data_IF_417402133859
#
_entry.id   IF_417402133859
#
_cell.length_a   1.000
_cell.length_b   1.000
_cell.length_c   1.000
_cell.angle_alpha   90.00
_cell.angle_beta   90.00
_cell.angle_gamma   90.00
#
_symmetry.space_group_name_H-M   'P 1'
#
loop_
_entity.id
_entity.type
_entity.pdbx_description
1 polymer ?
#
# COMPACT_ATOMS: atom_id res chain seq x y z
N UNK A 1 -21.32 -4.93 20.67
CA UNK A 1 -20.31 -4.35 20.71
C UNK A 1 -20.26 -2.63 20.40
N UNK A 2 -19.94 -1.75 21.52
CA UNK A 2 -20.09 -0.65 20.96
C UNK A 2 -19.44 -0.11 19.67
N UNK A 3 -19.36 0.40 18.99
CA UNK A 3 -18.72 0.45 17.04
C UNK A 3 -18.19 2.25 17.66
N UNK A 4 -18.09 2.67 18.83
CA UNK A 4 -17.24 4.20 18.70
C UNK A 4 -16.36 3.99 19.97
N UNK A 5 -15.43 3.01 19.71
CA UNK A 5 -14.34 2.90 20.88
C UNK A 5 -13.10 3.72 19.45
N UNK A 6 -12.27 4.62 20.46
CA UNK A 6 -11.17 5.14 20.00
C UNK A 6 -9.93 4.41 20.00
N UNK A 7 -9.99 3.42 20.66
CA UNK A 7 -8.73 1.78 20.43
C UNK A 7 -9.53 1.14 18.87
N UNK A 8 -8.66 0.60 18.60
CA UNK A 8 -9.16 -0.57 17.65
C UNK A 8 -7.82 -1.47 17.09
N UNK A 9 -8.04 -2.81 16.74
CA UNK A 9 -6.54 -3.50 16.80
C UNK A 9 -6.66 -3.82 14.92
N UNK A 10 -5.86 -4.78 14.67
CA UNK A 10 -6.11 -5.37 13.03
C UNK A 10 -7.06 -6.44 13.33
N UNK A 11 -8.00 -6.56 14.40
CA UNK A 11 -8.84 -8.22 14.24
C UNK A 11 -9.76 -7.94 13.42
N UNK A 12 -10.35 -8.94 13.11
CA UNK A 12 -11.47 -9.38 12.03
C UNK A 12 -12.37 -7.94 12.25
N UNK A 13 -12.61 -7.54 11.25
CA UNK A 13 -13.73 -6.13 11.49
C UNK A 13 -13.32 -4.89 12.29
N UNK A 14 -12.17 -5.05 12.47
CA UNK A 14 -11.71 -3.93 13.53
C UNK A 14 -10.39 -3.16 12.47
N UNK A 15 -9.83 -4.15 11.25
CA UNK A 15 -8.25 -3.48 10.73
C UNK A 15 -8.21 -1.76 11.06
N UNK A 16 -6.93 -1.43 10.51
CA UNK A 16 -7.02 -0.05 10.12
C UNK A 16 -7.68 -0.07 8.78
N UNK A 17 -7.13 -0.72 7.87
CA UNK A 17 -7.76 -0.61 6.60
C UNK A 17 -9.03 -0.31 6.31
N UNK A 18 -10.00 -1.12 6.97
CA UNK A 18 -11.41 -1.02 7.06
C UNK A 18 -12.61 0.50 8.12
N UNK A 19 -11.03 1.24 9.15
CA UNK A 19 -11.18 1.89 9.78
C UNK A 19 -10.68 3.06 8.23
N UNK A 20 -10.10 3.26 7.68
CA UNK A 20 -9.41 4.04 6.58
C UNK A 20 -10.68 4.13 5.77
N UNK A 21 -11.16 3.40 4.90
CA UNK A 21 -12.65 3.13 3.97
C UNK A 21 -14.01 3.42 4.47
N UNK A 22 -13.99 4.20 6.03
CA UNK A 22 -14.63 4.44 6.34
C UNK A 22 -14.97 5.83 6.43
N UNK A 23 -13.42 6.17 7.14
CA UNK A 23 -13.11 7.68 7.35
C UNK A 23 -12.93 8.74 6.47
N UNK A 24 -11.92 7.89 4.75
CA UNK A 24 -11.67 8.59 4.00
C UNK A 24 -12.76 9.05 3.36
N UNK A 25 -13.85 9.02 3.21
CA UNK A 25 -15.05 9.23 2.00
C UNK A 25 -15.69 10.74 2.36
N UNK A 26 -14.97 11.14 3.42
CA UNK A 26 -15.27 12.98 3.70
C UNK A 26 -14.02 13.82 4.09
N UNK A 27 -12.99 12.88 3.47
CA UNK A 27 -11.40 13.32 3.48
C UNK A 27 -11.20 14.20 1.91
N UNK A 28 -10.60 15.43 2.47
CA UNK A 28 -10.21 16.65 1.21
C UNK A 28 -8.15 15.88 0.89
N UNK A 29 -7.98 16.26 2.09
CA UNK A 29 -6.42 15.65 2.61
C UNK A 29 -6.00 14.64 3.53
N UNK A 30 -5.51 13.58 2.78
CA UNK A 30 -4.64 12.63 3.92
C UNK A 30 -3.92 12.84 3.74
N UNK A 31 -3.24 13.17 4.79
CA UNK A 31 -1.42 13.04 5.24
C UNK A 31 -1.38 11.78 5.99
N UNK A 32 0.61 11.21 5.36
CA UNK A 32 0.45 10.47 6.42
C UNK A 32 2.12 10.39 7.04
N UNK A 33 2.51 10.63 8.28
CA UNK A 33 3.51 10.40 8.51
C UNK A 33 3.97 9.08 9.15
N UNK A 34 5.01 8.58 9.22
CA UNK A 34 4.97 6.77 8.88
C UNK A 34 6.71 6.96 9.15
N UNK A 35 7.34 5.92 9.86
CA UNK A 35 8.78 5.51 9.98
C UNK A 35 9.34 4.35 8.90
N UNK A 36 8.20 3.76 7.92
CA UNK A 36 8.12 3.27 7.09
C UNK A 36 7.28 3.09 6.06
N UNK A 37 7.06 3.02 5.26
CA UNK A 37 6.54 3.15 3.73
C UNK A 37 6.71 1.93 2.61
N UNK A 38 5.60 0.87 2.49
CA UNK A 38 6.11 0.37 1.34
C UNK A 38 4.26 0.76 0.35
N UNK A 39 4.44 0.71 -1.11
CA UNK A 39 3.84 0.85 -1.53
C UNK A 39 2.48 -0.15 -1.35
N UNK A 40 2.97 -1.32 -0.82
CA UNK A 40 2.05 -2.63 -0.17
C UNK A 40 0.69 -2.11 0.09
N UNK A 41 1.14 -0.91 0.89
CA UNK A 41 -0.13 -0.53 1.86
C UNK A 41 -0.39 0.44 0.89
N UNK A 42 -0.24 1.42 -0.05
CA UNK A 42 -0.74 1.60 -0.98
C UNK A 42 -1.80 1.19 -1.67
N UNK A 43 -1.29 -0.23 -2.05
CA UNK A 43 -2.58 -0.76 -2.94
C UNK A 43 -3.18 -1.60 -2.16
N UNK A 44 -3.38 -1.65 -0.61
CA UNK A 44 -4.37 -2.33 0.35
C UNK A 44 -5.81 -1.36 0.49
N UNK A 45 -5.33 0.06 0.12
CA UNK A 45 -6.17 1.40 0.38
C UNK A 45 -6.43 2.21 -0.48
N UNK A 46 -6.05 2.16 -1.39
CA UNK A 46 -6.15 3.37 -2.71
C UNK A 46 -7.67 3.13 -3.26
N UNK A 47 -8.34 2.44 -3.24
CA UNK A 47 -9.44 2.22 -3.97
C UNK A 47 -10.53 3.03 -2.79
N UNK A 48 -10.18 3.39 -1.38
CA UNK A 48 -11.03 4.04 -0.42
C UNK A 48 -10.37 5.69 -0.29
N UNK A 49 -9.15 6.23 -0.70
CA UNK A 49 -8.51 7.05 -1.45
C UNK A 49 -8.53 8.13 -2.55
N UNK A 50 -9.47 7.04 -3.58
CA UNK A 50 -10.32 7.82 -4.85
C UNK A 50 -10.94 8.72 -4.76
N UNK A 51 -11.63 9.68 -3.78
CA UNK A 51 -12.49 10.39 -3.70
C UNK A 51 -11.54 11.59 -2.78
N UNK A 52 -10.50 11.47 -2.45
CA UNK A 52 -9.66 12.34 -1.96
C UNK A 52 -8.97 13.22 -2.70
N UNK A 53 -8.88 14.51 -2.39
CA UNK A 53 -8.09 15.61 -3.89
C UNK A 53 -7.14 15.40 -3.56
N UNK A 54 -6.02 15.51 -2.43
CA UNK A 54 -4.72 15.25 -1.89
C UNK A 54 -3.99 14.41 -0.78
N UNK A 55 -3.09 13.63 -1.61
CA UNK A 55 -2.53 12.56 -0.59
C UNK A 55 -1.00 12.67 -0.17
N UNK A 56 -0.51 13.20 0.75
CA UNK A 56 0.66 13.60 1.22
C UNK A 56 1.41 12.57 2.20
N UNK A 57 2.25 12.18 1.54
CA UNK A 57 3.12 10.81 2.78
C UNK A 57 4.98 11.79 2.76
N UNK A 58 4.89 11.50 4.19
CA UNK A 58 6.60 11.79 4.84
C UNK A 58 6.81 10.46 5.62
N UNK A 59 7.63 9.77 4.80
CA UNK A 59 8.64 9.20 5.40
C UNK A 59 9.83 9.02 6.22
N UNK A 60 10.16 8.58 6.76
CA UNK A 60 11.15 8.71 8.13
C UNK A 60 12.09 7.63 6.87
N UNK A 61 13.31 7.83 7.06
CA UNK A 61 14.92 7.43 6.49
C UNK A 61 15.56 6.56 7.44
N UNK A 62 15.24 5.43 7.86
CA UNK A 62 15.35 3.81 8.61
C UNK A 62 16.91 3.57 7.38
N UNK A 63 17.70 3.98 7.68
CA UNK A 63 18.87 3.25 7.53
C UNK A 63 19.38 1.64 8.06
N UNK A 64 18.94 0.68 6.82
CA UNK A 64 18.84 -0.35 7.42
C UNK A 64 20.35 -0.95 8.01
N UNK A 65 20.17 -2.27 8.36
CA UNK A 65 21.30 -2.93 9.75
C UNK A 65 22.63 -2.86 9.18
N UNK A 66 23.23 -2.59 7.90
CA UNK A 66 24.58 -2.14 7.50
C UNK A 66 25.18 -0.46 8.07
N UNK A 67 23.98 0.50 8.07
CA UNK A 67 24.43 1.57 8.76
C UNK A 67 24.58 1.52 10.11
N UNK A 68 24.33 1.07 10.96
CA UNK A 68 24.02 0.22 12.20
C UNK A 68 25.53 -0.13 12.65
N UNK A 69 25.81 -1.16 11.65
CA UNK A 69 27.22 -1.36 11.60
C UNK A 69 28.35 -0.63 11.98
N UNK A 70 28.31 0.03 10.45
CA UNK A 70 29.20 1.21 10.65
C UNK A 70 29.07 2.22 11.57
N UNK A 71 28.45 2.41 12.24
CA UNK A 71 28.16 2.85 14.02
C UNK A 71 29.00 2.16 14.80
N UNK A 72 28.62 1.09 15.11
CA UNK A 72 28.97 0.19 16.36
C UNK A 72 30.65 0.23 16.02
N UNK A 73 31.17 -0.39 14.71
CA UNK A 73 32.97 0.07 14.57
C UNK A 73 33.12 1.57 14.88
N UNK A 74 32.40 2.44 15.67
CA UNK A 74 33.38 3.39 16.22
C UNK A 74 34.10 4.22 15.03
N UNK A 75 33.76 4.49 14.15
CA UNK A 75 34.03 5.49 13.10
C UNK A 75 32.93 6.54 12.65
N UNK A 76 31.70 6.37 13.06
CA UNK A 76 30.51 7.88 13.16
C UNK A 76 30.03 8.72 13.95
N UNK A 77 29.68 9.86 13.40
CA UNK A 77 29.26 10.75 14.10
C UNK A 77 27.93 10.41 14.81
N UNK A 78 27.81 10.71 15.96
CA UNK A 78 26.89 10.60 16.55
C UNK A 78 25.28 10.48 16.43
N UNK A 79 24.36 9.84 16.54
CA UNK A 79 23.24 9.55 16.47
C UNK A 79 22.38 10.59 15.87
N UNK A 80 22.91 11.79 16.85
CA UNK A 80 21.82 13.34 16.94
C UNK A 80 22.17 14.16 15.51
N UNK A 81 23.29 13.83 14.53
CA UNK A 81 23.85 14.75 13.40
C UNK A 81 24.18 14.06 12.19
N UNK A 82 23.31 13.05 11.95
CA UNK A 82 23.28 12.26 10.93
C UNK A 82 22.30 13.15 10.38
N UNK A 83 22.17 13.96 9.34
CA UNK A 83 21.62 14.38 8.13
C UNK A 83 21.83 14.07 6.90
N UNK A 84 21.41 13.27 6.29
CA UNK A 84 21.83 12.73 5.12
C UNK A 84 21.63 14.22 3.81
N UNK A 85 22.36 14.43 3.23
CA UNK A 85 22.49 15.16 2.10
C UNK A 85 21.13 14.81 1.51
N UNK A 86 20.52 15.52 0.12
CA UNK A 86 19.17 15.38 -0.41
C UNK A 86 19.92 14.27 -1.81
N UNK A 87 21.01 13.75 -2.03
CA UNK A 87 21.54 12.54 -2.78
C UNK A 87 21.04 11.41 -2.21
N UNK A 88 21.82 11.27 -1.25
CA UNK A 88 21.87 10.21 0.03
C UNK A 88 20.34 9.73 0.08
N UNK A 89 19.52 10.54 0.37
CA UNK A 89 18.17 10.20 0.64
C UNK A 89 17.11 9.97 -0.41
N UNK A 90 18.11 9.80 -1.80
CA UNK A 90 17.30 9.80 -3.01
C UNK A 90 17.56 8.21 -3.66
N UNK A 91 19.12 8.15 -3.13
CA UNK A 91 19.58 6.54 -3.25
C UNK A 91 19.13 5.93 -2.38
N UNK A 92 18.93 6.11 -0.96
CA UNK A 92 18.24 5.10 0.29
C UNK A 92 16.89 4.64 -0.05
N UNK A 93 16.30 5.50 -0.49
CA UNK A 93 14.73 5.33 -1.78
C UNK A 93 14.83 4.55 -2.44
N UNK A 94 15.70 5.08 -3.42
CA UNK A 94 15.99 3.93 -4.91
C UNK A 94 15.87 2.46 -4.24
N UNK A 95 16.72 2.34 -3.35
CA UNK A 95 17.20 0.77 -2.97
C UNK A 95 16.50 -0.16 -2.31
N UNK A 96 15.06 0.94 -1.62
CA UNK A 96 14.03 0.79 -0.18
C UNK A 96 12.76 -0.18 -2.00
N UNK A 97 12.59 1.43 -2.64
CA UNK A 97 11.95 0.50 -3.65
C UNK A 97 11.67 -0.38 -4.92
N UNK A 98 13.33 -0.43 -4.88
CA UNK A 98 13.58 -2.11 -5.53
C UNK A 98 13.54 -3.11 -4.81
N UNK A 99 13.87 -3.32 -3.51
CA UNK A 99 13.77 -4.17 -2.50
C UNK A 99 12.03 -4.60 -2.48
N UNK A 100 10.99 -3.41 -2.73
CA UNK A 100 9.69 -3.95 -2.54
C UNK A 100 9.09 -4.27 -3.71
N UNK A 101 9.75 -3.92 -4.86
CA UNK A 101 9.00 -4.37 -5.99
C UNK A 101 9.34 -5.39 -6.25
N UNK A 102 10.84 -6.07 -5.96
CA UNK A 102 10.87 -7.30 -6.14
C UNK A 102 10.32 -8.72 -5.45
N UNK A 103 10.01 -7.99 -4.05
CA UNK A 103 9.21 -9.21 -3.20
C UNK A 103 7.54 -8.85 -3.03
N UNK A 104 7.54 -8.18 -4.30
CA UNK A 104 5.85 -7.80 -4.41
C UNK A 104 5.08 -8.82 -4.43
N UNK A 105 3.68 -9.23 -4.52
CA UNK A 105 3.00 -10.43 -4.60
C UNK A 105 2.83 -10.28 -6.42
N UNK A 106 3.41 -11.60 -7.04
CA UNK A 106 2.79 -11.42 -8.41
C UNK A 106 0.81 -11.74 -8.84
N UNK A 107 0.40 -10.58 -8.48
CA UNK A 107 -1.06 -10.47 -8.72
C UNK A 107 -1.47 -9.40 -9.39
N UNK A 108 -2.73 -9.26 -9.75
CA UNK A 108 -3.44 -8.05 -10.92
C UNK A 108 -3.79 -6.99 -10.16
N UNK A 109 -4.05 -7.01 -8.54
CA UNK A 109 -4.35 -5.95 -7.92
C UNK A 109 -2.98 -5.22 -7.65
N UNK A 110 -1.99 -6.37 -7.10
CA UNK A 110 -0.82 -5.50 -7.36
C UNK A 110 -0.43 -4.52 -8.17
N UNK A 111 -0.38 -5.10 -9.46
CA UNK A 111 0.18 -4.67 -10.85
C UNK A 111 -0.86 -3.14 -10.91
N UNK A 112 -2.31 -3.13 -11.04
CA UNK A 112 -3.50 -2.35 -10.80
C UNK A 112 -3.14 -1.27 -9.93
N UNK A 113 -2.98 -1.72 -8.51
CA UNK A 113 -2.07 -0.82 -7.84
C UNK A 113 -0.90 -0.05 -8.04
N UNK A 114 0.30 -0.59 -8.55
CA UNK A 114 1.33 0.64 -8.87
C UNK A 114 0.83 1.22 -10.10
N UNK A 115 0.19 1.06 -11.07
CA UNK A 115 -0.37 1.93 -11.96
C UNK A 115 -1.15 2.65 -11.45
N UNK A 116 -1.88 2.91 -10.62
CA UNK A 116 -2.43 4.08 -10.12
C UNK A 116 -1.67 4.94 -9.24
N UNK A 117 -0.81 4.08 -8.51
CA UNK A 117 0.24 4.96 -7.42
C UNK A 117 1.38 5.60 -8.27
N UNK A 118 1.63 5.11 -9.96
CA UNK A 118 2.51 6.15 -10.59
C UNK A 118 1.61 7.38 -11.18
N UNK A 119 0.22 6.75 -10.83
CA UNK A 119 -1.03 7.72 -12.04
C UNK A 119 -0.92 8.83 -11.11
N UNK A 120 -1.36 9.17 -9.94
CA UNK A 120 -1.43 9.87 -8.65
C UNK A 120 -0.12 10.74 -8.72
N UNK A 121 0.76 10.18 -8.55
CA UNK A 121 2.65 10.69 -8.46
C UNK A 121 2.17 11.40 -9.35
N UNK A 122 2.31 11.57 -10.91
CA UNK A 122 2.05 11.94 -11.66
C UNK A 122 0.86 13.32 -11.82
N UNK A 123 0.23 12.83 -11.68
CA UNK A 123 -0.58 14.04 -11.67
C UNK A 123 -1.15 15.20 -10.34
N UNK A 124 0.28 14.88 -9.36
CA UNK A 124 0.69 15.89 -8.31
C UNK A 124 -0.88 15.31 -6.82
N UNK A 125 -1.76 14.57 -7.22
CA UNK A 125 -2.69 14.24 -6.03
C UNK A 125 -2.14 13.37 -4.66
N UNK A 126 -0.74 12.42 -5.53
CA UNK A 126 0.24 12.02 -4.15
C UNK A 126 1.43 12.54 -4.42
N UNK A 127 1.61 13.21 -3.12
CA UNK A 127 3.35 13.62 -3.02
C UNK A 127 4.04 13.01 -2.29
N UNK A 128 5.44 12.58 -1.99
CA UNK A 128 5.81 11.52 -1.65
C UNK A 128 7.46 12.13 -0.73
N UNK A 129 7.29 12.83 0.16
CA UNK A 129 8.59 13.56 0.51
C UNK A 129 9.25 12.24 1.81
N UNK A 130 10.84 12.86 1.88
CA UNK A 130 11.49 11.83 2.76
C UNK A 130 12.22 12.83 3.76
N UNK A 131 11.83 12.66 5.38
CA UNK A 131 12.53 13.42 5.84
C UNK A 131 13.84 13.15 5.98
N UNK A 132 15.22 13.95 6.10
CA UNK A 132 16.69 14.03 5.80
C UNK A 132 16.90 13.36 7.75
N UNK A 133 16.14 12.83 8.07
CA UNK A 133 17.21 12.56 9.63
C UNK A 133 16.36 10.89 10.10
N UNK A 134 17.13 10.35 10.59
CA UNK A 134 16.34 8.95 11.39
C UNK A 134 16.19 8.91 12.00
N UNK A 135 15.50 9.90 12.63
CA UNK A 135 14.76 10.30 14.25
C UNK A 135 13.46 9.83 13.99
N UNK A 136 12.92 9.97 13.22
CA UNK A 136 11.24 9.71 12.76
C UNK A 136 11.20 7.81 12.49
N UNK A 137 10.27 7.93 13.93
CA UNK A 137 9.34 6.53 14.25
C UNK A 137 7.90 7.00 14.16
N UNK A 138 7.78 7.55 13.88
CA UNK A 138 5.97 8.28 14.17
C UNK A 138 4.77 7.48 13.50
N UNK A 139 3.64 7.19 13.48
CA UNK A 139 2.94 6.14 12.82
C UNK A 139 1.39 7.25 13.30
N UNK A 140 1.39 8.41 11.82
CA UNK A 140 0.80 9.17 12.47
C UNK A 140 -0.15 9.55 10.64
N UNK A 141 -1.77 9.39 10.81
CA UNK A 141 -2.73 9.21 9.61
C UNK A 141 -3.55 10.30 10.13
N UNK A 142 -3.59 11.54 9.34
CA UNK A 142 -4.21 13.08 9.59
C UNK A 142 -4.90 12.78 8.65
N UNK A 143 -6.35 12.90 8.50
CA UNK A 143 -7.77 13.28 7.92
C UNK A 143 -8.28 14.47 8.08
N UNK A 144 -7.88 15.23 6.81
CA UNK A 144 -8.87 16.65 6.80
C UNK A 144 -10.06 16.88 5.88
N UNK A 145 -11.12 16.90 6.80
CA UNK A 145 -12.33 16.73 5.95
C UNK A 145 -12.70 17.92 5.35
N UNK A 146 -13.78 17.78 4.18
CA UNK A 146 -14.08 18.88 3.62
C UNK A 146 -14.72 20.16 4.15
N UNK A 147 -15.04 21.39 3.84
CA UNK A 147 -15.37 22.34 4.48
C UNK A 147 -16.84 22.04 5.15
N UNK A 148 -17.43 21.41 4.79
CA UNK A 148 -18.74 20.80 5.16
C UNK A 148 -19.08 20.10 6.08
N UNK A 149 -18.12 19.47 6.44
CA UNK A 149 -17.97 18.75 7.51
C UNK A 149 -18.03 19.15 9.21
N UNK A 150 -18.83 18.71 9.95
CA UNK A 150 -19.31 19.35 11.42
C UNK A 150 -17.43 19.17 12.22
N UNK A 151 -16.83 18.40 11.66
CA UNK A 151 -15.20 18.08 12.32
C UNK A 151 -14.39 18.40 11.42
N UNK A 152 -13.44 19.13 11.76
CA UNK A 152 -12.29 19.68 10.60
C UNK A 152 -11.61 18.42 10.31
N UNK A 153 -11.55 17.14 10.89
CA UNK A 153 -10.21 16.24 10.72
C UNK A 153 -10.64 15.37 11.82
N UNK A 154 -10.04 14.61 11.92
CA UNK A 154 -9.18 12.85 12.70
C UNK A 154 -8.12 12.33 12.52
N UNK A 155 -7.56 12.28 13.59
CA UNK A 155 -5.95 11.89 13.62
C UNK A 155 -6.07 10.13 14.25
N UNK A 156 -5.14 9.17 13.24
CA UNK A 156 -5.03 7.90 13.89
C UNK A 156 -3.94 7.78 14.21
N UNK A 157 -3.18 7.44 15.46
CA UNK A 157 -1.72 7.30 15.73
C UNK A 157 -1.89 5.54 16.07
N UNK A 158 -0.72 4.96 16.10
CA UNK A 158 -0.41 3.52 17.23
C UNK A 158 1.04 3.28 16.58
N UNK A 159 0.42 1.88 16.49
CA UNK A 159 1.79 1.14 16.25
C UNK A 159 2.03 0.42 14.33
N UNK A 160 1.01 0.47 13.94
CA UNK A 160 0.85 0.30 12.50
C UNK A 160 1.57 1.32 11.51
N UNK A 161 2.18 0.77 10.99
CA UNK A 161 3.29 1.31 9.79
C UNK A 161 1.66 0.96 8.14
N UNK A 162 2.58 2.30 7.22
CA UNK A 162 1.91 2.05 6.17
C UNK A 162 2.52 1.10 5.09
N UNK A 163 2.08 -0.37 5.49
CA UNK A 163 2.47 -1.21 5.20
C UNK A 163 1.14 -2.52 4.90
N UNK A 164 0.97 -3.16 3.78
CA UNK A 164 -0.46 -4.08 4.03
C UNK A 164 -0.14 -4.89 5.04
N UNK A 165 1.39 -5.53 5.73
CA UNK A 165 0.69 -6.10 7.26
C UNK A 165 0.35 -5.26 8.54
N UNK A 166 0.95 -3.99 8.26
CA UNK A 166 0.61 -2.58 9.23
C UNK A 166 -0.61 -2.45 9.72
N UNK A 167 -1.33 -2.98 7.92
CA UNK A 167 -2.83 -2.09 7.85
C UNK A 167 -4.00 -3.60 7.87
N UNK A 168 -3.78 -4.46 7.95
CA UNK A 168 -4.37 -5.58 7.75
C UNK A 168 -3.96 -7.31 8.38
N UNK A 169 -2.50 -7.32 8.36
CA UNK A 169 -2.49 -8.73 9.01
C UNK A 169 -2.21 -9.00 10.87
N UNK A 170 -0.77 -7.72 10.96
CA UNK A 170 -0.19 -7.54 12.12
C UNK A 170 -1.07 -7.35 13.07
N UNK A 171 -1.10 -7.88 14.80
CA UNK A 171 -1.82 -7.19 15.43
C UNK A 171 -1.12 -5.86 16.17
N UNK A 172 -1.67 -4.83 15.26
CA UNK A 172 -1.43 -3.60 15.87
C UNK A 172 -2.55 -3.21 17.14
N UNK A 173 -1.73 -2.03 17.43
CA UNK A 173 -2.70 -1.18 18.69
C UNK A 173 -2.97 0.11 17.94
N UNK A 174 -4.33 0.64 17.85
CA UNK A 174 -4.21 1.79 17.40
C UNK A 174 -5.23 3.55 17.90
N UNK A 175 -5.03 4.43 18.04
CA UNK A 175 -6.25 4.98 18.88
C UNK A 175 -6.34 6.32 17.50
N UNK A 176 -7.93 6.50 17.50
CA UNK A 176 -8.15 8.11 16.58
C UNK A 176 -8.84 8.75 17.71
N UNK A 177 -7.93 9.62 17.61
CA UNK A 177 -8.52 11.54 17.98
C UNK A 177 -9.15 11.67 17.27
N UNK A 178 -10.19 12.14 18.15
CA UNK A 178 -11.52 13.18 17.72
C UNK A 178 -11.14 14.20 18.36
N UNK A 179 -10.35 15.15 19.00
CA UNK A 179 -10.96 16.44 19.28
C UNK A 179 -10.36 16.85 18.42
N UNK A 180 -10.75 18.45 18.24
CA UNK A 180 -10.11 19.55 17.36
C UNK A 180 -8.91 20.04 17.80
N UNK A 181 -8.18 19.96 18.95
CA UNK A 181 -6.68 20.31 19.51
C UNK A 181 -5.41 19.29 18.96
N UNK A 182 -5.91 17.94 19.32
CA UNK A 182 -5.18 16.87 18.88
C UNK A 182 -4.77 16.66 17.07
N UNK A 183 -6.39 17.69 16.41
CA UNK A 183 -5.81 17.32 15.29
C UNK A 183 -5.24 18.75 14.43
N UNK A 184 -5.52 19.61 15.29
CA UNK A 184 -4.38 20.91 14.81
C UNK A 184 -3.11 21.05 15.67
N UNK A 185 -2.62 20.15 16.53
CA UNK A 185 -1.40 19.74 16.91
C UNK A 185 -0.27 19.33 15.90
N UNK A 186 -1.49 17.76 15.31
CA UNK A 186 -0.96 17.20 14.82
C UNK A 186 -0.84 17.78 13.20
N UNK A 187 -1.44 18.16 12.67
CA UNK A 187 -1.44 18.67 11.60
C UNK A 187 -0.40 20.15 11.49
N UNK A 188 -0.23 20.88 12.68
CA UNK A 188 0.78 22.04 12.86
C UNK A 188 2.33 21.43 12.59
N UNK A 189 2.61 19.92 13.38
CA UNK A 189 3.51 19.24 13.35
C UNK A 189 3.73 18.10 11.91
N UNK A 190 2.99 18.46 11.06
CA UNK A 190 3.32 17.55 10.21
C UNK A 190 3.73 18.70 8.99
N UNK A 191 2.69 19.72 8.81
CA UNK A 191 3.60 21.14 8.00
C UNK A 191 4.55 21.50 8.36
N UNK A 192 4.79 21.84 9.57
CA UNK A 192 6.74 21.86 10.02
C UNK A 192 7.51 20.70 9.29
N UNK A 193 7.62 19.65 9.63
CA UNK A 193 8.12 18.58 8.75
C UNK A 193 8.60 18.30 7.57
N UNK A 194 7.12 18.38 6.90
CA UNK A 194 7.20 18.58 5.22
C UNK A 194 7.83 19.63 5.31
N UNK A 195 8.01 20.73 5.80
CA UNK A 195 8.91 22.06 4.73
C UNK A 195 10.30 21.47 4.68
N UNK A 196 11.07 21.05 5.65
CA UNK A 196 12.25 20.63 5.50
C UNK A 196 12.66 19.19 4.89
N UNK A 197 11.50 18.19 4.79
CA UNK A 197 11.51 17.14 3.84
C UNK A 197 11.68 17.29 2.67
N UNK A 198 12.59 16.30 2.10
CA UNK A 198 12.93 16.61 0.19
C UNK A 198 11.79 15.62 -0.04
N UNK A 199 11.60 16.30 -1.37
CA UNK A 199 10.64 15.30 -2.47
C UNK A 199 11.18 14.36 -3.23
N UNK A 200 10.85 13.05 -3.00
CA UNK A 200 11.08 11.67 -3.23
C UNK A 200 10.14 11.28 -4.78
N UNK A 201 9.15 12.51 -4.84
CA UNK A 201 7.94 11.40 -5.63
C UNK A 201 8.62 11.10 -7.09
N UNK A 202 9.13 11.77 -8.11
CA UNK A 202 9.80 11.25 -9.14
C UNK A 202 10.71 10.36 -9.11
N UNK A 203 11.20 10.08 -8.00
CA UNK A 203 12.55 8.89 -7.88
C UNK A 203 12.09 8.22 -7.78
N UNK A 204 10.38 8.06 -6.96
CA UNK A 204 9.46 6.69 -7.01
C UNK A 204 8.81 6.26 -8.63
N UNK A 205 8.92 6.85 -9.24
CA UNK A 205 8.31 6.64 -10.16
C UNK A 205 9.44 6.15 -11.17
N UNK A 206 10.43 6.85 -11.56
CA UNK A 206 11.58 7.15 -12.19
C UNK A 206 12.39 5.19 -11.40
N UNK A 207 12.32 4.90 -10.48
CA UNK A 207 12.69 3.57 -9.82
C UNK A 207 12.02 2.24 -10.44
N UNK A 208 10.62 2.48 -10.14
CA UNK A 208 9.66 1.92 -10.45
C UNK A 208 9.65 1.48 -12.18
N UNK A 209 9.50 2.45 -12.70
CA UNK A 209 9.50 2.42 -14.44
C UNK A 209 10.93 2.04 -15.41
N UNK A 210 11.98 2.18 -14.18
CA UNK A 210 13.38 1.72 -15.04
C UNK A 210 14.28 0.89 -14.45
N UNK A 211 13.80 0.07 -13.03
CA UNK A 211 14.45 -0.53 -12.60
C UNK A 211 14.02 -1.86 -11.42
N UNK A 212 12.52 -1.97 -12.23
CA UNK A 212 11.88 -3.05 -11.41
C UNK A 212 11.41 -4.02 -12.67
N UNK A 213 10.89 -4.88 -12.37
CA UNK A 213 10.09 -5.48 -13.29
C UNK A 213 8.68 -5.01 -13.73
N UNK A 214 8.62 -3.72 -13.31
CA UNK A 214 7.21 -3.08 -14.26
C UNK A 214 7.75 -2.49 -15.50
N UNK A 215 9.04 -2.48 -16.03
CA UNK A 215 9.72 -1.82 -16.97
C UNK A 215 9.57 -3.01 -18.00
N UNK A 216 9.27 -4.34 -17.45
CA UNK A 216 9.48 -5.69 -18.86
C UNK A 216 7.56 -5.40 -19.42
N UNK A 217 7.50 -5.97 -20.46
CA UNK A 217 6.79 -6.11 -21.27
C UNK A 217 6.00 -7.07 -20.98
N UNK A 218 6.14 -8.03 -20.09
CA UNK A 218 5.53 -9.14 -19.47
C UNK A 218 5.77 -9.18 -18.26
N UNK A 219 4.34 -8.69 -17.25
CA UNK A 219 4.55 -8.79 -16.14
C UNK A 219 4.41 -10.00 -15.21
N UNK A 220 5.15 -10.43 -14.21
CA UNK A 220 5.26 -11.67 -13.48
C UNK A 220 3.31 -11.90 -13.20
N UNK A 221 2.73 -11.07 -13.22
CA UNK A 221 1.32 -12.12 -13.28
C UNK A 221 0.88 -12.39 -14.36
N UNK A 222 1.40 -11.64 -15.86
CA UNK A 222 0.71 -11.89 -17.09
C UNK A 222 1.76 -13.56 -17.33
N UNK A 223 3.11 -13.41 -16.80
CA UNK A 223 3.74 -14.93 -16.60
C UNK A 223 3.30 -15.98 -16.07
N UNK A 224 2.82 -15.88 -14.95
CA UNK A 224 1.98 -16.90 -14.22
C UNK A 224 0.66 -17.30 -14.61
N UNK A 225 -0.15 -16.31 -15.35
CA UNK A 225 -1.29 -16.69 -16.02
C UNK A 225 -1.11 -17.67 -17.25
N UNK A 226 0.19 -17.36 -17.72
CA UNK A 226 0.79 -17.94 -18.96
C UNK A 226 1.03 -19.54 -18.39
N UNK A 227 2.20 -19.57 -17.32
CA UNK A 227 2.19 -20.77 -16.78
C UNK A 227 1.13 -21.25 -16.43
N UNK A 228 -0.38 -21.32 -15.84
CA UNK A 228 -1.90 -21.57 -15.75
C UNK A 228 -2.37 -22.12 -16.74
N UNK A 229 -2.30 -21.24 -17.81
CA UNK A 229 -3.34 -21.45 -19.23
C UNK A 229 -2.28 -22.63 -19.62
N UNK A 230 -1.10 -22.72 -19.91
CA UNK A 230 -0.50 -24.02 -20.28
C UNK A 230 -0.40 -25.04 -19.40
N UNK A 231 -0.39 -25.11 -18.54
CA UNK A 231 -0.91 -26.27 -17.72
C UNK A 231 -2.33 -27.01 -17.50
N UNK A 232 -2.99 -25.82 -17.72
CA UNK A 232 -4.81 -26.39 -17.80
C UNK A 232 -4.91 -26.57 -19.57
N UNK A 233 -4.04 -26.01 -20.30
CA UNK A 233 -4.76 -25.56 -21.79
C UNK A 233 -5.23 -27.60 -22.46
N UNK A 234 -4.97 -28.47 -21.98
CA UNK A 234 -5.47 -29.94 -22.43
C UNK A 234 -6.63 -29.83 -21.75
N UNK A 235 -6.72 -29.45 -20.52
CA UNK A 235 -8.49 -29.50 -19.74
C UNK A 235 -9.94 -28.60 -20.38
N UNK A 236 -9.05 -27.65 -20.35
CA UNK A 236 -9.85 -26.49 -21.04
C UNK A 236 -9.88 -26.70 -22.56
N UNK A 237 -9.22 -27.21 -23.02
CA UNK A 237 -9.90 -27.77 -24.62
C UNK A 237 -10.71 -29.27 -24.65
N UNK A 238 -10.48 -29.65 -23.81
CA UNK A 238 -11.23 -30.65 -23.78
C UNK A 238 -12.64 -30.54 -23.05
N UNK A 239 -12.92 -29.54 -22.48
CA UNK A 239 -14.57 -28.92 -21.51
C UNK A 239 -14.90 -28.41 -22.77
N UNK A 240 -14.63 -27.63 -23.70
CA UNK A 240 -15.20 -27.30 -24.78
C UNK A 240 -16.23 -28.21 -25.45
N UNK A 241 -15.82 -29.40 -25.94
CA UNK A 241 -16.43 -30.14 -26.81
C UNK A 241 -17.53 -31.08 -25.87
N UNK A 242 -17.06 -31.39 -24.68
CA UNK A 242 -17.68 -32.68 -24.06
C UNK A 242 -19.55 -31.96 -23.37
N UNK A 243 -19.20 -30.70 -23.13
CA UNK A 243 -20.61 -30.37 -22.85
C UNK A 243 -21.51 -29.72 -23.47
N UNK A 244 -20.96 -29.32 -24.82
CA UNK A 244 -22.14 -28.92 -25.72
C UNK A 244 -22.90 -30.69 -26.37
N UNK A 245 -22.48 -31.94 -26.49
CA UNK A 245 -23.28 -32.75 -26.81
C UNK A 245 -24.25 -33.16 -26.20
N UNK A 246 -24.15 -32.92 -24.98
CA UNK A 246 -25.42 -33.34 -23.97
C UNK A 246 -26.57 -32.68 -23.24
N UNK A 247 -26.20 -30.88 -23.60
CA UNK A 247 -26.96 -30.06 -23.32
C UNK A 247 -28.77 -30.36 -23.87
N UNK A 248 -29.49 -30.04 -22.95
CA UNK A 248 -30.84 -29.42 -24.24
C UNK A 248 -31.00 -28.42 -24.30
N UNK A 249 -31.31 -27.69 -25.43
CA UNK A 249 -31.58 -26.94 -25.90
C UNK A 249 -31.93 -25.39 -25.23
N UNK A 250 -32.66 -25.89 -24.33
CA UNK A 250 -33.07 -24.81 -23.16
C UNK A 250 -32.11 -24.07 -22.14
N UNK A 251 -30.80 -25.31 -21.87
CA UNK A 251 -30.48 -25.02 -20.86
C UNK A 251 -28.86 -23.46 -20.48
N UNK A 252 -29.52 -23.02 -19.44
CA UNK A 252 -29.06 -21.84 -19.21
C UNK A 252 -27.35 -22.35 -18.78
N UNK A 253 -26.22 -21.72 -19.73
CA UNK A 253 -24.98 -22.15 -19.29
C UNK A 253 -24.83 -21.05 -18.12
N UNK A 254 -24.43 -21.55 -17.09
CA UNK A 254 -23.55 -20.71 -15.88
C UNK A 254 -22.11 -21.02 -15.46
N UNK A 255 -21.32 -20.33 -15.59
CA UNK A 255 -19.99 -20.41 -15.51
C UNK A 255 -19.74 -21.28 -14.20
N UNK A 256 -20.38 -21.45 -13.03
CA UNK A 256 -20.00 -21.95 -11.77
C UNK A 256 -20.19 -23.77 -11.81
N UNK A 257 -20.98 -23.54 -12.78
CA UNK A 257 -21.78 -24.98 -13.18
C UNK A 257 -20.50 -25.99 -13.82
N UNK A 258 -19.73 -25.13 -15.24
CA UNK A 258 -19.03 -25.91 -16.02
C UNK A 258 -17.73 -26.45 -14.92
N UNK A 259 -17.29 -25.32 -14.04
CA UNK A 259 -16.32 -25.42 -13.31
C UNK A 259 -16.50 -26.76 -11.99
N UNK A 260 -17.81 -27.24 -11.77
CA UNK A 260 -18.32 -27.90 -10.76
C UNK A 260 -17.75 -29.10 -11.61
N UNK A 261 -18.29 -29.15 -12.32
CA UNK A 261 -18.22 -30.83 -13.79
C UNK A 261 -16.49 -30.70 -13.95
N UNK A 262 -16.15 -29.57 -14.24
CA UNK A 262 -14.31 -29.65 -14.41
C UNK A 262 -13.51 -30.10 -13.40
N UNK A 263 -14.01 -30.12 -11.97
CA UNK A 263 -13.43 -30.42 -10.62
C UNK A 263 -14.26 -31.75 -10.43
N UNK A 264 -15.62 -32.17 -10.67
CA UNK A 264 -15.26 -33.66 -10.60
C UNK A 264 -15.13 -34.47 -11.54
N UNK A 265 -14.81 -33.99 -12.77
CA UNK A 265 -14.10 -35.23 -13.30
C UNK A 265 -12.80 -34.91 -13.25
N UNK A 266 -11.91 -34.31 -12.32
CA UNK A 266 -10.54 -34.01 -11.89
C UNK A 266 -10.35 -35.13 -10.97
N UNK A 267 -11.27 -34.77 -9.81
CA UNK A 267 -11.43 -36.00 -8.81
C UNK A 267 -11.71 -37.43 -9.02
N UNK A 268 -12.76 -37.54 -10.13
CA UNK A 268 -12.88 -38.78 -10.76
C UNK A 268 -11.73 -39.78 -11.56
N UNK A 269 -10.99 -38.88 -11.87
CA UNK A 269 -9.51 -39.54 -12.97
C UNK A 269 -8.17 -39.73 -11.91
N UNK A 270 -8.28 -39.52 -10.83
CA UNK A 270 -7.59 -39.50 -10.11
C UNK A 270 -7.82 -40.76 -9.09
#
# INVERSE_FOLDING_TARGET
>A
MSTDTSFFTNEPGFSLKERFSKLVKGTELFDCLVGYFYSSGFYAVYPSLEDTDRIRILIGISTGSDTFKMIEQGNAPTQQDLRFSHAETKKTVEGLVQREMETSEDTRSVEEGVHKFIEWIRSGKLVIKAYPSQNIHAKLYIMTFKEDAIDKGRVITGSSNFTKSGLEDNLEFNVELKNPGDYEFAQNKFNELWKDAVDVSDKYVETIEQKTWFSDSVTPYHLYLKFLYEYFKAELNESGEVFLEHLPEDFLRLEYQEQAVLNAKRILKE
#
